data_IF_604007367790
#
_entry.id   IF_604007367790
#
_cell.length_a   1.000
_cell.length_b   1.000
_cell.length_c   1.000
_cell.angle_alpha   90.00
_cell.angle_beta   90.00
_cell.angle_gamma   90.00
#
_symmetry.space_group_name_H-M   'P 1'
#
loop_
_entity.id
_entity.type
_entity.pdbx_description
1 polymer ?
#
# COMPACT_ATOMS: atom_id res chain seq x y z
N UNK A 1 32.49 9.81 8.26
CA UNK A 1 32.09 11.26 9.37
C UNK A 1 32.03 12.56 7.90
N UNK A 2 32.93 12.24 6.98
CA UNK A 2 32.50 13.27 6.41
C UNK A 2 31.37 13.59 5.50
N UNK A 3 30.47 12.36 5.13
CA UNK A 3 29.29 12.75 4.60
C UNK A 3 28.33 13.24 5.48
N UNK A 4 28.31 12.97 6.61
CA UNK A 4 27.63 13.46 7.67
C UNK A 4 27.93 14.99 8.11
N UNK A 5 28.94 15.38 8.12
CA UNK A 5 28.70 16.81 7.92
C UNK A 5 28.35 17.63 6.46
N UNK A 6 28.46 17.02 5.43
CA UNK A 6 28.05 17.29 4.35
C UNK A 6 26.35 17.75 4.16
N UNK A 7 25.72 16.94 4.75
CA UNK A 7 24.21 17.14 4.82
C UNK A 7 24.11 17.91 6.30
N UNK A 8 25.15 18.94 7.26
CA UNK A 8 24.45 19.53 8.31
C UNK A 8 24.55 20.60 7.68
N UNK A 9 25.68 21.05 6.42
CA UNK A 9 25.91 22.01 5.87
C UNK A 9 24.90 22.48 5.34
N UNK A 10 23.89 21.39 4.24
CA UNK A 10 22.57 21.89 3.80
C UNK A 10 21.71 22.21 4.57
N UNK A 11 21.86 22.02 5.82
CA UNK A 11 21.01 22.33 6.58
C UNK A 11 20.62 23.67 7.27
N UNK A 12 21.92 24.00 6.84
CA UNK A 12 22.07 25.77 7.34
C UNK A 12 21.91 26.83 5.92
N UNK A 13 21.34 26.13 5.23
CA UNK A 13 21.89 27.67 4.19
C UNK A 13 20.20 26.95 3.32
N UNK A 14 19.11 27.71 3.45
CA UNK A 14 18.26 28.65 2.40
C UNK A 14 16.65 27.18 2.06
N UNK A 15 15.79 27.54 2.32
CA UNK A 15 14.87 26.49 1.76
C UNK A 15 14.90 25.19 0.59
N UNK A 16 14.63 24.01 1.21
CA UNK A 16 14.73 23.20 0.21
C UNK A 16 13.73 23.09 -1.25
N UNK A 17 14.65 23.60 -2.21
CA UNK A 17 14.02 23.49 -3.71
C UNK A 17 12.47 22.99 -3.97
N UNK A 18 11.70 23.47 -4.26
CA UNK A 18 10.33 22.76 -3.95
C UNK A 18 10.42 21.48 -5.06
N UNK A 19 11.28 21.08 -6.13
CA UNK A 19 12.00 20.21 -6.89
C UNK A 19 12.61 18.80 -5.71
N UNK A 20 13.33 19.56 -5.15
CA UNK A 20 13.89 18.52 -4.08
C UNK A 20 12.79 17.80 -2.68
N UNK A 21 11.88 19.18 -2.48
CA UNK A 21 10.80 18.72 -2.18
C UNK A 21 9.91 17.53 -2.38
N UNK A 22 9.50 17.64 -3.46
CA UNK A 22 8.58 16.68 -4.56
C UNK A 22 9.32 15.30 -4.47
N UNK A 23 10.71 15.40 -4.86
CA UNK A 23 10.95 14.24 -5.60
C UNK A 23 11.33 13.41 -3.32
N UNK A 24 11.72 13.96 -2.76
CA UNK A 24 11.59 13.39 -0.99
C UNK A 24 10.16 12.87 -1.01
N UNK A 25 9.31 14.05 -0.76
CA UNK A 25 7.71 12.96 -0.81
C UNK A 25 7.52 12.35 -1.88
N UNK A 26 7.57 12.19 -3.05
CA UNK A 26 7.55 10.79 -3.70
C UNK A 26 8.20 9.13 -3.41
N UNK A 27 9.59 9.23 -2.95
CA UNK A 27 10.70 8.41 -2.45
C UNK A 27 10.10 7.92 -0.91
N UNK A 28 9.26 8.99 -0.12
CA UNK A 28 8.37 8.61 1.00
C UNK A 28 7.33 7.95 1.03
N UNK A 29 6.50 8.24 -0.33
CA UNK A 29 5.52 7.49 -0.32
C UNK A 29 5.40 6.61 -1.09
N UNK A 30 6.22 5.88 -1.87
CA UNK A 30 6.77 4.61 -2.55
C UNK A 30 7.53 4.01 -1.12
N UNK A 31 8.01 4.58 -0.82
CA UNK A 31 8.86 3.43 0.58
C UNK A 31 7.25 2.84 1.78
N UNK A 32 6.60 3.97 2.00
CA UNK A 32 5.45 3.64 2.63
C UNK A 32 4.32 2.42 1.77
N UNK A 33 4.39 2.38 0.51
CA UNK A 33 3.32 1.85 -0.11
C UNK A 33 3.52 0.38 -0.54
N UNK A 34 5.20 0.15 -0.73
CA UNK A 34 6.12 -0.59 -0.40
C UNK A 34 6.28 -1.94 0.85
N UNK A 35 6.28 -0.73 2.45
CA UNK A 35 6.15 -1.62 3.64
C UNK A 35 4.42 -2.11 3.61
N UNK A 36 3.70 -1.26 3.24
CA UNK A 36 2.42 -1.76 3.35
C UNK A 36 2.23 -3.26 2.59
N UNK A 37 2.20 -2.98 1.29
CA UNK A 37 2.93 -4.60 0.14
C UNK A 37 3.40 -5.25 1.49
N UNK A 38 4.55 -5.42 2.03
CA UNK A 38 5.19 -6.33 2.44
C UNK A 38 4.56 -6.64 4.16
N UNK A 39 3.99 -6.07 4.30
CA UNK A 39 2.86 -6.25 5.71
C UNK A 39 2.12 -7.13 5.35
N UNK A 40 1.04 -6.33 3.83
CA UNK A 40 -0.19 -7.31 4.18
C UNK A 40 0.72 -9.19 3.26
N UNK A 41 1.66 -8.78 2.51
CA UNK A 41 2.16 -10.59 2.11
C UNK A 41 2.53 -11.54 3.42
N UNK A 42 3.19 -10.80 4.62
CA UNK A 42 3.40 -11.46 5.95
C UNK A 42 2.43 -12.07 6.48
N UNK A 43 1.18 -11.15 6.67
CA UNK A 43 0.11 -11.45 7.27
C UNK A 43 -1.06 -12.26 6.71
N UNK A 44 -0.96 -12.07 5.81
CA UNK A 44 -2.23 -13.14 4.59
C UNK A 44 -1.64 -14.53 4.10
N UNK A 45 -0.37 -14.01 3.77
CA UNK A 45 0.36 -15.25 2.99
C UNK A 45 -0.28 -15.90 1.59
N UNK A 46 0.46 -16.63 0.86
CA UNK A 46 -0.07 -16.93 -0.27
C UNK A 46 -0.88 -17.78 -0.45
N UNK A 47 -1.70 -17.48 -0.55
CA UNK A 47 -3.27 -18.57 -0.89
C UNK A 47 -3.08 -19.39 -2.06
N UNK A 48 -3.34 -21.14 -1.38
CA UNK A 48 -3.54 -21.88 -2.45
C UNK A 48 -4.55 -22.40 -2.85
N UNK A 49 -5.24 -23.69 -3.69
CA UNK A 49 -6.59 -23.99 -3.78
C UNK A 49 -7.68 -24.26 -2.96
N UNK A 50 -6.93 -24.43 -1.61
CA UNK A 50 -8.15 -24.89 -0.60
C UNK A 50 -8.61 -23.49 0.11
N UNK A 51 -8.18 -22.24 -0.53
CA UNK A 51 -8.65 -21.07 0.24
C UNK A 51 -9.88 -20.56 -0.09
N UNK A 52 -9.92 -21.52 -1.67
CA UNK A 52 -10.99 -20.67 -2.73
C UNK A 52 -12.16 -20.24 -1.70
N UNK A 53 -13.22 -18.96 -2.01
CA UNK A 53 -13.15 -17.87 -2.87
C UNK A 53 -11.72 -16.91 -3.05
N UNK A 54 -10.51 -17.14 -1.99
CA UNK A 54 -9.27 -16.58 -2.10
C UNK A 54 -8.45 -16.72 -2.51
N UNK A 55 -7.94 -16.05 -3.60
CA UNK A 55 -6.59 -16.09 -3.89
C UNK A 55 -5.59 -15.23 -3.83
N UNK A 56 -4.20 -15.43 -4.24
CA UNK A 56 -3.03 -14.56 -4.37
C UNK A 56 -2.67 -14.31 -2.68
N UNK A 57 -2.50 -13.11 -2.36
CA UNK A 57 -2.42 -12.60 -1.07
C UNK A 57 -3.76 -12.23 -0.19
N UNK A 58 -4.93 -12.64 -0.31
CA UNK A 58 -5.95 -12.49 -0.29
C UNK A 58 -7.08 -11.90 -0.75
N UNK A 59 -7.14 -12.05 -1.83
CA UNK A 59 -8.07 -11.04 -2.73
C UNK A 59 -9.34 -12.18 -3.00
N UNK A 60 -10.62 -11.71 -2.63
CA UNK A 60 -12.07 -12.32 -2.68
C UNK A 60 -12.00 -12.22 -4.24
N UNK A 61 -12.31 -13.52 -4.74
CA UNK A 61 -12.84 -13.91 -6.48
C UNK A 61 -14.18 -12.42 -6.11
N UNK A 62 -14.28 -12.02 -7.44
CA UNK A 62 -16.05 -11.25 -7.33
C UNK A 62 -16.09 -12.14 -8.80
N UNK A 63 -17.78 -11.75 -8.80
CA UNK A 63 -18.39 -12.45 -9.88
C UNK A 63 -18.20 -12.16 -11.71
N UNK A 64 -17.60 -13.38 -12.41
CA UNK A 64 -17.09 -12.89 -13.95
C UNK A 64 -15.29 -12.85 -13.23
N UNK A 65 -14.72 -12.78 -12.38
CA UNK A 65 -13.42 -12.67 -12.60
C UNK A 65 -12.84 -14.34 -12.76
N UNK A 66 -11.43 -14.83 -13.27
CA UNK A 66 -11.56 -16.19 -14.02
C UNK A 66 -9.52 -15.87 -13.14
N UNK A 67 -9.34 -15.49 -11.81
CA UNK A 67 -7.70 -15.54 -11.95
C UNK A 67 -7.75 -17.56 -11.39
N UNK A 68 -6.23 -17.91 -11.68
CA UNK A 68 -6.00 -18.91 -11.03
C UNK A 68 -6.20 -19.13 -8.92
N UNK A 69 -6.51 -20.38 -9.09
CA UNK A 69 -5.97 -20.55 -7.40
C UNK A 69 -4.75 -21.06 -7.24
N UNK A 70 -3.85 -21.35 -8.08
CA UNK A 70 -2.63 -21.68 -8.19
C UNK A 70 -1.89 -20.52 -8.56
N UNK A 71 -1.63 -19.26 -8.37
CA UNK A 71 -1.17 -17.91 -8.91
C UNK A 71 0.63 -18.33 -8.54
N UNK A 72 1.43 -17.81 -9.37
CA UNK A 72 2.76 -17.60 -8.64
C UNK A 72 2.45 -16.30 -7.73
N UNK A 73 3.67 -16.37 -7.02
CA UNK A 73 3.94 -15.07 -6.26
C UNK A 73 3.85 -13.82 -7.12
N UNK A 74 4.72 -13.48 -8.00
CA UNK A 74 4.67 -12.85 -8.94
C UNK A 74 3.46 -12.40 -9.65
N UNK A 75 2.27 -13.30 -9.69
CA UNK A 75 1.36 -13.21 -10.14
C UNK A 75 0.40 -12.05 -8.93
N UNK A 76 0.73 -13.17 -7.99
CA UNK A 76 -0.44 -12.59 -6.50
C UNK A 76 0.24 -11.83 -6.42
N UNK A 77 1.51 -11.28 -6.51
CA UNK A 77 1.67 -9.80 -5.42
C UNK A 77 1.63 -8.10 -6.93
N UNK A 78 1.36 -8.50 -7.83
CA UNK A 78 0.60 -7.86 -8.95
C UNK A 78 -1.27 -7.87 -8.97
N UNK A 79 -1.80 -8.82 -8.71
CA UNK A 79 -3.04 -8.55 -8.10
C UNK A 79 -3.14 -7.94 -6.74
N UNK A 80 -2.38 -7.77 -5.56
CA UNK A 80 -2.09 -7.24 -4.29
C UNK A 80 -1.91 -5.93 -4.60
N UNK A 81 -1.09 -5.49 -5.44
CA UNK A 81 -1.22 -4.16 -5.87
C UNK A 81 -1.91 -3.21 -6.72
N UNK A 82 -2.59 -4.07 -7.38
CA UNK A 82 -3.98 -3.43 -7.95
C UNK A 82 -4.97 -2.91 -7.04
N UNK A 83 -5.23 -4.41 -6.18
CA UNK A 83 -6.36 -3.97 -5.35
C UNK A 83 -5.92 -3.13 -4.02
N UNK A 84 -4.39 -2.97 -3.76
CA UNK A 84 -4.39 -2.16 -2.57
C UNK A 84 -4.38 -0.19 -3.23
N UNK A 85 -4.07 -0.16 -4.88
CA UNK A 85 -4.70 1.12 -5.59
C UNK A 85 -5.48 1.74 -5.58
N UNK A 86 -6.79 0.33 -5.64
CA UNK A 86 -8.07 1.18 -5.75
C UNK A 86 -8.60 1.41 -4.25
N UNK A 87 -8.31 0.50 -3.47
CA UNK A 87 -8.30 0.97 -2.17
C UNK A 87 -8.15 2.29 -1.75
N UNK A 88 -6.71 2.58 -1.78
CA UNK A 88 -6.15 3.85 -1.72
C UNK A 88 -6.92 4.87 -2.42
N UNK A 89 -7.88 5.11 -3.94
CA UNK A 89 -7.85 5.74 -4.70
C UNK A 89 -9.75 6.26 -3.89
N UNK A 90 -10.31 4.90 -3.84
CA UNK A 90 -11.16 4.99 -2.49
C UNK A 90 -11.05 6.45 -1.50
N UNK A 91 -10.07 6.25 -0.67
CA UNK A 91 -9.90 6.67 0.33
C UNK A 91 -9.01 7.96 0.24
N UNK A 92 -9.20 8.47 -0.69
CA UNK A 92 -8.18 9.78 -1.74
C UNK A 92 -8.46 10.88 -1.01
N UNK A 93 -9.68 10.91 -0.42
CA UNK A 93 -9.87 12.56 0.48
C UNK A 93 -9.42 12.62 1.67
N UNK A 94 -8.63 11.26 1.94
CA UNK A 94 -8.23 11.54 3.53
C UNK A 94 -6.59 11.62 2.62
N UNK A 95 -6.23 11.92 2.18
CA UNK A 95 -4.87 12.69 1.69
C UNK A 95 -3.88 11.68 2.53
N UNK A 96 -3.03 12.13 3.38
CA UNK A 96 -1.80 11.30 3.74
C UNK A 96 -2.28 9.94 4.36
N UNK A 97 -3.75 9.90 4.48
CA UNK A 97 -3.77 8.43 5.77
C UNK A 97 -4.47 7.62 4.84
N UNK A 98 -4.84 8.08 3.22
CA UNK A 98 -5.49 6.86 2.53
C UNK A 98 -5.03 6.14 2.17
N UNK A 99 -3.39 5.29 2.47
CA UNK A 99 -2.95 4.12 2.47
C UNK A 99 -2.95 3.55 3.66
N UNK A 100 -3.13 4.12 5.05
CA UNK A 100 -3.31 3.58 6.36
C UNK A 100 -4.97 2.61 5.84
N UNK A 101 -5.69 3.39 5.56
CA UNK A 101 -7.12 3.06 5.73
C UNK A 101 -7.07 2.41 4.44
N UNK A 102 -6.58 2.29 3.10
CA UNK A 102 -6.67 1.14 2.44
C UNK A 102 -6.28 -0.02 2.77
N UNK A 103 -5.01 0.02 3.71
CA UNK A 103 -4.55 -1.32 4.25
C UNK A 103 -5.07 -1.97 5.31
N UNK A 104 -6.14 -0.71 6.37
CA UNK A 104 -7.01 -1.71 6.84
C UNK A 104 -8.28 -1.67 6.59
N UNK A 105 -8.74 -1.70 5.31
CA UNK A 105 -9.96 -2.16 4.19
C UNK A 105 -9.14 -3.37 3.25
N UNK A 106 -7.97 -3.08 3.21
CA UNK A 106 -7.49 -5.03 2.56
C UNK A 106 -7.55 -6.23 3.78
N UNK A 107 -7.40 -5.68 4.67
CA UNK A 107 -7.72 -6.64 5.86
C UNK A 107 -9.25 -6.66 6.46
N UNK A 108 -10.01 -5.93 6.39
CA UNK A 108 -11.19 -5.92 7.81
C UNK A 108 -12.60 -5.62 6.43
N UNK A 109 -11.85 -5.19 5.10
CA UNK A 109 -13.17 -5.33 4.30
C UNK A 109 -13.64 -3.93 4.57
N UNK A 110 -13.48 -3.27 2.90
CA UNK A 110 -14.19 -1.88 2.66
C UNK A 110 -15.07 -1.20 3.29
N UNK A 111 -15.99 -2.28 3.24
CA UNK A 111 -17.42 -1.83 3.67
C UNK A 111 -17.33 -1.33 5.25
N UNK A 112 -16.73 -2.36 6.21
CA UNK A 112 -16.81 -2.32 7.44
C UNK A 112 -15.65 -0.99 7.80
N UNK A 113 -14.77 -0.70 7.51
CA UNK A 113 -13.96 0.42 7.34
C UNK A 113 -15.18 1.74 7.58
N UNK A 114 -15.69 1.94 6.25
CA UNK A 114 -16.57 3.02 5.81
C UNK A 114 -17.22 3.24 6.93
N UNK A 115 -17.78 2.42 7.11
CA UNK A 115 -19.15 2.22 8.58
C UNK A 115 -18.44 2.12 9.77
N UNK A 116 -17.19 2.27 9.88
CA UNK A 116 -16.40 2.47 11.53
C UNK A 116 -16.77 4.05 11.85
N UNK A 117 -16.45 4.11 13.18
CA UNK A 117 -16.35 5.52 13.76
C UNK A 117 -14.78 5.70 13.11
N UNK A 118 -14.30 5.52 12.93
CA UNK A 118 -12.42 6.22 12.34
C UNK A 118 -12.79 7.02 10.95
N UNK A 119 -13.96 6.94 10.12
CA UNK A 119 -14.90 7.53 9.20
C UNK A 119 -15.76 9.03 9.81
N UNK A 120 -16.10 9.33 11.04
CA UNK A 120 -16.55 10.32 11.89
C UNK A 120 -15.71 11.53 11.77
#
# INVERSE_FOLDING_TARGET
MRLMILLALLLVSGSLSAQTQGAIKRVCHVARFELAVACIKKYEGLHGPKHHPYVGYGHKLLPGEKFSPRMTERQADALLRSDLRKLCAMFRDFGRDSLLLATLAYNVGCGKVMKSRIMV
#
